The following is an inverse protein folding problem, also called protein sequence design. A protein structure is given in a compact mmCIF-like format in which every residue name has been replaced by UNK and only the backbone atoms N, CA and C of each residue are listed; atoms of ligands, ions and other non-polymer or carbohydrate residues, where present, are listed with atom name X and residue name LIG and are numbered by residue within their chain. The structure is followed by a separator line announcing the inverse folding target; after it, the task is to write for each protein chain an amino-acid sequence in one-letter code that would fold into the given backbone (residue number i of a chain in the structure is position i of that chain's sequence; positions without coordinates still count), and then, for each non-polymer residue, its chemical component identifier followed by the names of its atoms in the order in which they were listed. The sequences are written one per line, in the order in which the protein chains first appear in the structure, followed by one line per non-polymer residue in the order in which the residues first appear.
data_IF_852698655594
#
_entry.id   IF_852698655594
#
_cell.length_a   1.000
_cell.length_b   1.000
_cell.length_c   1.000
_cell.angle_alpha   90.00
_cell.angle_beta   90.00
_cell.angle_gamma   90.00
#
_symmetry.space_group_name_H-M   'P 1'
#
loop_
_entity.id
_entity.type
_entity.pdbx_description
1 polymer ?
#
# COMPACT_ATOMS: atom_id res chain seq x y z
N UNK A 1 0.82 -4.88 1.55
CA UNK A 1 0.46 -3.75 2.51
C UNK A 1 -0.88 -4.65 2.88
N UNK A 2 -1.16 -3.85 4.15
CA UNK A 2 -2.34 -4.44 4.63
C UNK A 2 -3.30 -3.97 4.45
N UNK A 3 -4.41 -4.00 4.08
CA UNK A 3 -5.58 -3.16 3.18
C UNK A 3 -6.66 -3.74 3.83
N UNK A 4 -7.71 -3.11 4.67
CA UNK A 4 -8.88 -3.58 5.52
C UNK A 4 -10.08 -2.74 5.03
N UNK A 5 -10.73 -3.14 3.69
CA UNK A 5 -11.85 -2.25 2.80
C UNK A 5 -12.92 -3.15 2.65
N UNK A 6 -14.25 -2.44 2.92
CA UNK A 6 -15.31 -2.95 2.31
C UNK A 6 -15.84 -2.40 0.78
N UNK A 7 -16.21 -3.52 -0.20
CA UNK A 7 -17.30 -3.29 -0.85
C UNK A 7 -18.80 -3.49 -1.08
N UNK A 8 -19.46 -2.74 -1.49
CA UNK A 8 -21.10 -3.31 -1.69
C UNK A 8 -21.11 -3.15 -3.23
N UNK A 9 -22.27 -4.20 -3.20
CA UNK A 9 -22.21 -4.49 -5.17
C UNK A 9 -23.67 -4.67 -4.63
N UNK A 10 -24.67 -3.87 -5.40
CA UNK A 10 -26.04 -3.95 -5.14
C UNK A 10 -26.55 -4.76 -6.78
N UNK A 11 -26.74 -5.42 -6.57
CA UNK A 11 -27.38 -6.53 -7.94
C UNK A 11 -28.65 -7.51 -7.52
N UNK A 12 -29.52 -7.29 -8.35
CA UNK A 12 -30.53 -8.42 -8.48
C UNK A 12 -30.27 -10.25 -9.39
N UNK A 13 -30.71 -11.28 -8.41
CA UNK A 13 -30.00 -12.27 -8.81
C UNK A 13 -31.58 -13.25 -9.45
N UNK A 14 -31.45 -14.11 -10.34
CA UNK A 14 -32.44 -14.70 -10.61
C UNK A 14 -31.72 -16.54 -10.02
N UNK A 15 -32.51 -16.97 -9.25
CA UNK A 15 -32.11 -18.10 -8.52
C UNK A 15 -32.22 -19.32 -9.46
N UNK A 16 -33.47 -18.92 -10.41
CA UNK A 16 -33.57 -20.51 -11.54
C UNK A 16 -32.73 -20.41 -13.16
N UNK A 17 -32.11 -19.29 -13.44
CA UNK A 17 -31.59 -19.19 -14.00
C UNK A 17 -30.10 -18.53 -13.91
N UNK A 18 -29.47 -18.53 -12.87
CA UNK A 18 -28.35 -18.30 -12.40
C UNK A 18 -27.57 -17.12 -12.50
N UNK A 19 -28.07 -16.06 -13.18
CA UNK A 19 -28.04 -15.14 -14.02
C UNK A 19 -28.45 -13.48 -12.98
N UNK A 20 -27.28 -12.59 -12.87
CA UNK A 20 -27.35 -11.04 -12.39
C UNK A 20 -28.24 -10.82 -13.69
N UNK A 21 -29.27 -9.49 -13.08
CA UNK A 21 -29.91 -8.89 -13.76
C UNK A 21 -29.40 -7.41 -13.10
N UNK A 22 -28.59 -6.91 -14.28
CA UNK A 22 -28.30 -5.47 -14.01
C UNK A 22 -29.29 -4.35 -15.18
N UNK A 23 -30.08 -3.48 -14.57
CA UNK A 23 -30.64 -2.47 -15.43
C UNK A 23 -29.75 -1.39 -15.23
N UNK A 24 -29.71 -1.60 -16.98
CA UNK A 24 -28.91 -0.69 -17.93
C UNK A 24 -30.35 0.59 -18.27
N UNK A 25 -29.80 1.65 -17.97
CA UNK A 25 -30.46 2.61 -18.73
C UNK A 25 -29.00 3.53 -19.98
N UNK A 26 -29.95 3.47 -20.68
CA UNK A 26 -28.85 3.96 -22.32
C UNK A 26 -28.66 5.25 -22.24
N UNK A 27 -29.69 6.44 -21.56
CA UNK A 27 -29.32 7.58 -21.18
C UNK A 27 -29.71 7.95 -20.12
N UNK A 28 -29.09 8.83 -19.32
CA UNK A 28 -30.13 9.51 -17.93
C UNK A 28 -31.49 10.07 -18.27
N UNK A 29 -31.72 9.99 -19.30
CA UNK A 29 -33.11 10.29 -19.72
C UNK A 29 -34.29 9.36 -20.13
N UNK A 30 -33.18 8.73 -20.75
CA UNK A 30 -33.94 6.78 -21.43
C UNK A 30 -35.30 6.76 -20.34
N UNK A 31 -36.26 6.58 -20.38
CA UNK A 31 -37.65 6.02 -19.46
C UNK A 31 -37.06 4.71 -19.79
N UNK A 32 -37.62 4.03 -20.83
CA UNK A 32 -36.72 1.86 -20.85
C UNK A 32 -35.61 2.15 -20.27
N UNK A 33 -36.16 1.46 -19.47
CA UNK A 33 -34.83 0.23 -18.45
C UNK A 33 -34.73 -0.74 -19.54
N UNK A 34 -33.25 -1.47 -20.32
CA UNK A 34 -33.15 -2.09 -20.83
C UNK A 34 -32.45 -3.10 -19.23
N UNK A 35 -33.23 -4.32 -19.23
CA UNK A 35 -32.67 -5.75 -18.40
C UNK A 35 -31.71 -6.16 -18.99
N UNK A 36 -30.40 -6.29 -18.73
CA UNK A 36 -29.18 -7.08 -18.78
C UNK A 36 -28.61 -8.31 -18.00
N UNK A 37 -29.41 -9.17 -18.78
CA UNK A 37 -28.59 -10.65 -17.80
C UNK A 37 -27.54 -10.77 -18.08
N UNK A 38 -26.84 -11.25 -17.18
CA UNK A 38 -24.98 -11.03 -17.01
C UNK A 38 -24.68 -12.46 -16.14
N UNK A 39 -23.78 -13.37 -16.33
CA UNK A 39 -23.40 -14.40 -15.27
C UNK A 39 -22.58 -13.75 -14.09
N UNK A 40 -22.84 -13.57 -12.70
CA UNK A 40 -22.28 -13.16 -11.78
C UNK A 40 -20.67 -13.59 -11.61
N UNK A 41 -19.98 -12.24 -12.29
CA UNK A 41 -18.81 -12.56 -12.49
C UNK A 41 -17.86 -11.55 -11.18
N UNK A 42 -17.28 -11.94 -10.35
CA UNK A 42 -16.33 -11.14 -9.83
C UNK A 42 -15.31 -10.81 -10.24
N UNK A 43 -14.29 -9.93 -10.39
CA UNK A 43 -13.03 -9.01 -11.36
C UNK A 43 -12.41 -8.55 -10.20
N UNK A 44 -10.98 -9.03 -9.57
CA UNK A 44 -10.15 -8.39 -8.62
C UNK A 44 -9.11 -7.86 -9.29
N UNK A 45 -8.71 -6.54 -9.42
CA UNK A 45 -7.39 -5.96 -10.13
C UNK A 45 -6.37 -5.52 -9.07
N UNK A 46 -5.26 -6.13 -8.93
CA UNK A 46 -3.92 -5.28 -8.10
C UNK A 46 -3.15 -4.47 -9.04
N UNK A 47 -3.48 -2.98 -8.75
CA UNK A 47 -1.93 -1.80 -9.27
C UNK A 47 -1.59 -1.50 -8.33
N UNK A 48 -0.31 -0.86 -8.64
CA UNK A 48 0.76 -0.78 -7.96
C UNK A 48 0.05 1.18 -7.91
N UNK A 49 -0.13 1.71 -6.57
CA UNK A 49 0.13 3.44 -6.79
C UNK A 49 1.15 3.97 -6.64
N UNK A 50 1.45 4.68 -7.94
CA UNK A 50 2.45 5.04 -8.25
C UNK A 50 2.21 7.14 -8.28
N UNK A 51 2.75 7.43 -7.62
CA UNK A 51 2.24 8.99 -7.39
C UNK A 51 2.76 9.75 -8.55
N UNK A 52 3.55 9.16 -9.68
CA UNK A 52 4.17 10.32 -10.33
C UNK A 52 4.70 9.50 -11.93
N UNK A 53 4.08 8.05 -11.92
CA UNK A 53 4.02 7.29 -12.98
C UNK A 53 2.64 6.49 -13.25
N UNK A 54 2.15 6.28 -14.67
CA UNK A 54 0.88 5.29 -14.51
C UNK A 54 0.95 4.49 -13.86
N UNK A 55 0.48 3.83 -12.63
CA UNK A 55 -0.13 2.64 -12.06
C UNK A 55 0.34 1.86 -12.56
N UNK A 56 0.91 0.68 -12.35
CA UNK A 56 1.85 -0.24 -12.84
C UNK A 56 0.68 -1.65 -12.85
N UNK A 57 0.16 -2.26 -13.69
CA UNK A 57 -1.12 -3.51 -13.54
C UNK A 57 0.15 -5.31 -12.65
N UNK A 58 -0.16 -5.35 -11.48
CA UNK A 58 0.44 -6.04 -10.89
C UNK A 58 -0.17 -7.43 -11.54
N UNK A 59 -1.81 -7.68 -11.32
CA UNK A 59 -2.27 -8.63 -11.86
C UNK A 59 -3.89 -8.83 -11.27
N UNK A 60 -4.70 -10.72 -11.44
CA UNK A 60 -5.83 -9.85 -11.60
C UNK A 60 -6.63 -11.75 -10.91
N UNK A 61 -7.47 -10.93 -10.51
CA UNK A 61 -8.02 -12.40 -9.99
C UNK A 61 -9.82 -12.37 -10.54
N UNK A 62 -10.39 -13.27 -11.26
CA UNK A 62 -11.54 -13.45 -12.25
C UNK A 62 -12.20 -14.82 -11.59
N UNK A 63 -13.58 -14.82 -11.11
CA UNK A 63 -13.98 -16.28 -10.79
C UNK A 63 -15.39 -15.77 -10.78
N UNK A 64 -16.15 -16.81 -11.20
CA UNK A 64 -17.43 -16.51 -11.23
C UNK A 64 -17.79 -17.39 -10.07
N UNK A 65 -19.13 -16.56 -9.58
CA UNK A 65 -19.98 -16.75 -8.02
C UNK A 65 -20.74 -17.85 -7.95
N UNK A 66 -21.27 -18.32 -9.25
CA UNK A 66 -22.00 -19.67 -8.92
C UNK A 66 -20.64 -20.93 -8.76
N UNK A 67 -19.65 -20.85 -9.58
CA UNK A 67 -18.69 -21.83 -9.42
C UNK A 67 -17.37 -21.28 -9.15
N UNK A 68 -17.07 -20.49 -8.19
CA UNK A 68 -16.11 -20.34 -7.33
C UNK A 68 -14.89 -20.97 -6.85
N UNK A 69 -13.51 -21.05 -6.84
CA UNK A 69 -12.68 -21.93 -6.57
C UNK A 69 -12.85 -21.82 -5.04
N UNK A 70 -12.56 -23.25 -4.12
CA UNK A 70 -12.77 -22.51 -3.09
C UNK A 70 -11.00 -21.65 -2.46
N UNK A 71 -11.27 -21.38 -1.53
CA UNK A 71 -10.23 -20.51 -1.20
C UNK A 71 -9.07 -21.50 -0.44
N UNK A 72 -8.18 -20.55 -0.07
CA UNK A 72 -7.04 -21.39 0.79
C UNK A 72 -7.31 -20.85 2.15
N UNK A 73 -7.31 -21.99 3.22
CA UNK A 73 -7.37 -20.99 4.49
C UNK A 73 -6.07 -20.55 5.15
N UNK A 74 -4.75 -20.41 4.43
CA UNK A 74 -3.47 -20.02 5.27
C UNK A 74 -3.14 -19.26 3.84
N UNK A 75 -2.42 -18.15 3.86
CA UNK A 75 -1.45 -17.42 2.82
C UNK A 75 -0.30 -18.95 2.32
N UNK A 76 0.11 -19.07 3.15
CA UNK A 76 1.32 -20.19 2.33
C UNK A 76 0.37 -21.65 1.83
N UNK A 77 -0.34 -21.96 1.70
CA UNK A 77 -1.44 -22.72 1.04
C UNK A 77 -1.58 -22.49 -0.03
N UNK A 78 -1.83 -21.24 -0.37
CA UNK A 78 -2.59 -20.41 -1.41
C UNK A 78 -1.45 -20.28 -2.60
N UNK A 79 -1.59 -21.04 -3.55
CA UNK A 79 -0.60 -21.20 -4.71
C UNK A 79 -1.53 -21.35 -5.86
N UNK A 80 -0.94 -21.25 -7.31
CA UNK A 80 -1.66 -21.69 -8.58
C UNK A 80 -2.53 -22.79 -8.63
N UNK A 81 -2.13 -24.14 -8.43
CA UNK A 81 -2.79 -24.74 -8.16
C UNK A 81 -4.06 -24.72 -7.28
N UNK A 82 -4.19 -23.58 -7.05
CA UNK A 82 -5.84 -23.77 -6.71
C UNK A 82 -7.09 -23.19 -7.77
N UNK A 83 -5.96 -22.54 -9.16
CA UNK A 83 -7.01 -22.20 -9.89
C UNK A 83 -7.24 -23.58 -11.03
N UNK A 84 -6.87 -24.60 -10.62
CA UNK A 84 -6.44 -25.79 -11.43
C UNK A 84 -7.88 -26.81 -10.83
N UNK A 85 -8.26 -26.85 -10.01
CA UNK A 85 -9.55 -27.03 -8.94
C UNK A 85 -10.47 -28.04 -9.97
N UNK A 86 -10.27 -29.27 -9.88
CA UNK A 86 -11.74 -29.90 -10.67
C UNK A 86 -13.13 -29.21 -10.48
N UNK A 87 -14.11 -29.29 -11.40
CA UNK A 87 -15.42 -28.46 -10.83
C UNK A 87 -16.16 -29.28 -9.73
N UNK A 88 -16.17 -30.51 -9.33
CA UNK A 88 -16.48 -31.34 -8.55
C UNK A 88 -16.39 -30.66 -7.12
N UNK A 89 -15.45 -29.39 -6.25
CA UNK A 89 -15.08 -28.71 -5.47
C UNK A 89 -15.18 -27.46 -5.57
N UNK A 90 -16.08 -26.96 -6.72
CA UNK A 90 -16.31 -25.20 -7.04
C UNK A 90 -17.45 -25.48 -6.07
N UNK A 91 -17.41 -23.81 -5.69
CA UNK A 91 -18.86 -23.61 -4.39
C UNK A 91 -19.22 -22.86 -5.02
N UNK A 92 -20.85 -22.54 -4.81
CA UNK A 92 -21.63 -21.16 -5.33
C UNK A 92 -21.46 -20.40 -4.07
N UNK A 93 -21.56 -18.93 -4.16
CA UNK A 93 -21.51 -18.19 -3.48
C UNK A 93 -22.88 -17.73 -2.77
N UNK A 94 -24.07 -18.54 -4.02
CA UNK A 94 -25.06 -18.04 -3.48
C UNK A 94 -25.93 -19.21 -2.61
N UNK A 95 -25.46 -20.48 -2.49
CA UNK A 95 -25.65 -21.24 -1.88
C UNK A 95 -25.16 -21.54 -0.30
N UNK A 96 -23.75 -21.24 -0.55
CA UNK A 96 -23.17 -20.99 0.98
C UNK A 96 -23.32 -19.82 1.69
N UNK A 97 -23.72 -18.63 1.19
CA UNK A 97 -23.82 -17.41 1.58
C UNK A 97 -22.79 -16.64 1.75
N UNK A 98 -21.89 -17.14 2.58
CA UNK A 98 -20.30 -16.54 2.59
C UNK A 98 -19.22 -17.38 2.53
N UNK A 99 -18.08 -16.82 2.00
CA UNK A 99 -17.09 -17.38 1.33
C UNK A 99 -15.82 -16.64 2.04
N UNK A 100 -14.91 -17.45 2.86
CA UNK A 100 -14.07 -16.32 3.38
C UNK A 100 -12.66 -17.09 3.32
N UNK A 101 -11.49 -16.67 2.99
CA UNK A 101 -10.12 -16.85 2.66
C UNK A 101 -9.33 -16.35 1.98
N UNK A 102 -7.88 -17.17 1.11
CA UNK A 102 -7.22 -16.66 0.64
C UNK A 102 -7.29 -17.36 -1.45
N UNK A 103 -6.69 -15.95 -2.13
CA UNK A 103 -7.36 -16.53 -2.87
C UNK A 103 -5.95 -15.94 -4.45
N UNK A 104 -5.51 -16.64 -5.35
CA UNK A 104 -3.57 -16.11 -6.12
C UNK A 104 -4.38 -15.38 -6.60
N UNK A 105 -3.61 -13.99 -6.88
CA UNK A 105 -3.57 -13.37 -7.99
C UNK A 105 -2.36 -13.37 -9.22
N UNK A 106 -3.60 -13.98 -10.40
CA UNK A 106 -2.18 -14.39 -11.40
C UNK A 106 -1.91 -12.91 -12.13
N UNK A 107 -0.84 -13.30 -12.70
CA UNK A 107 -0.44 -12.12 -14.21
C UNK A 107 0.21 -13.29 -15.08
N UNK A 108 -0.03 -12.84 -16.19
CA UNK A 108 0.85 -13.43 -17.34
C UNK A 108 2.21 -12.48 -17.82
N UNK A 109 3.19 -13.64 -17.31
CA UNK A 109 4.53 -13.14 -17.73
C UNK A 109 5.26 -13.78 -18.96
N UNK A 110 5.97 -13.22 -19.98
CA UNK A 110 6.32 -14.38 -21.15
C UNK A 110 5.45 -15.56 -21.54
N UNK A 111 4.10 -15.54 -21.40
CA UNK A 111 3.46 -16.52 -22.15
C UNK A 111 3.12 -17.61 -20.57
N UNK A 112 3.66 -17.37 -19.73
CA UNK A 112 2.93 -17.87 -18.32
C UNK A 112 2.23 -17.61 -17.48
N UNK A 113 1.82 -18.21 -16.89
CA UNK A 113 1.01 -17.58 -15.44
C UNK A 113 1.69 -17.47 -13.87
N UNK A 114 2.07 -16.56 -13.84
CA UNK A 114 2.59 -16.75 -12.33
C UNK A 114 1.97 -16.19 -11.08
N UNK A 115 1.98 -15.86 -10.20
CA UNK A 115 1.72 -16.18 -9.22
C UNK A 115 1.83 -13.93 -8.52
N UNK A 116 0.96 -12.98 -8.99
CA UNK A 116 1.53 -11.84 -9.28
C UNK A 116 1.14 -10.88 -7.65
N UNK A 117 0.41 -12.11 -6.65
CA UNK A 117 -0.33 -11.38 -5.31
C UNK A 117 -1.05 -12.40 -4.54
N UNK A 118 -1.22 -12.16 -3.81
CA UNK A 118 -2.26 -13.33 -2.49
C UNK A 118 -3.33 -12.08 -1.91
N UNK A 119 -4.43 -12.27 -1.98
CA UNK A 119 -5.87 -11.51 -1.62
C UNK A 119 -6.43 -12.28 -0.38
N UNK A 120 -6.53 -11.79 1.07
CA UNK A 120 -7.37 -12.43 1.57
C UNK A 120 -8.80 -11.35 1.51
N UNK A 121 -10.15 -12.22 1.48
CA UNK A 121 -11.08 -11.62 1.44
C UNK A 121 -12.13 -11.99 1.66
N UNK A 122 -12.78 -12.00 2.35
CA UNK A 122 -14.57 -12.86 3.13
C UNK A 122 -15.61 -11.84 1.66
N UNK A 123 -16.39 -13.18 1.30
CA UNK A 123 -17.28 -12.06 0.35
C UNK A 123 -18.58 -13.02 1.20
N UNK A 124 -19.91 -11.75 1.07
CA UNK A 124 -20.77 -12.01 1.63
C UNK A 124 -22.06 -11.72 1.02
N UNK A 125 -23.52 -12.37 0.72
CA UNK A 125 -24.67 -12.24 0.04
C UNK A 125 -25.27 -12.19 1.27
N UNK A 126 -25.80 -10.60 1.14
CA UNK A 126 -27.04 -10.36 2.25
C UNK A 126 -28.41 -9.76 1.55
N UNK A 127 -29.39 -10.25 1.89
CA UNK A 127 -31.07 -9.59 1.64
C UNK A 127 -30.83 -8.45 1.91
N UNK A 128 -31.95 -7.85 1.50
CA UNK A 128 -32.44 -6.49 1.46
C UNK A 128 -32.38 -6.28 2.82
N UNK A 129 -33.13 -6.91 3.26
CA UNK A 129 -33.77 -7.36 4.83
C UNK A 129 -32.65 -7.48 5.69
N UNK A 130 -31.71 -8.12 5.47
CA UNK A 130 -30.49 -8.53 6.41
C UNK A 130 -29.53 -7.29 6.69
N UNK A 131 -29.38 -6.49 5.01
CA UNK A 131 -28.37 -5.14 5.49
C UNK A 131 -29.45 -3.79 5.85
N UNK A 132 -30.91 -3.64 5.64
CA UNK A 132 -31.37 -2.73 6.74
C UNK A 132 -31.20 -2.99 8.55
N UNK A 133 -31.12 -4.43 8.87
CA UNK A 133 -30.97 -4.47 10.01
C UNK A 133 -29.30 -4.49 10.81
N UNK A 134 -28.67 -4.77 9.63
CA UNK A 134 -27.09 -4.54 10.03
C UNK A 134 -26.87 -3.93 8.83
N UNK A 135 -27.13 -2.41 9.00
CA UNK A 135 -26.09 -1.48 7.98
C UNK A 135 -24.62 -1.90 7.93
N UNK A 136 -23.60 -1.94 6.80
CA UNK A 136 -22.21 -1.49 6.89
C UNK A 136 -22.09 -0.32 5.67
N UNK A 137 -20.87 0.02 6.39
CA UNK A 137 -20.44 1.59 5.77
C UNK A 137 -19.62 1.22 4.61
N UNK A 138 -19.65 1.80 3.36
CA UNK A 138 -18.70 1.46 2.39
C UNK A 138 -17.23 1.84 2.92
N UNK A 139 -16.29 1.05 2.09
CA UNK A 139 -14.80 1.23 2.38
C UNK A 139 -14.23 0.95 4.02
N UNK A 140 -14.44 2.02 4.66
CA UNK A 140 -14.07 2.50 6.25
C UNK A 140 -15.34 3.38 7.04
N UNK A 141 -16.20 3.61 6.05
CA UNK A 141 -16.67 4.56 6.32
C UNK A 141 -18.17 3.98 7.82
N UNK A 142 -18.52 4.91 8.49
CA UNK A 142 -19.90 4.32 9.45
C UNK A 142 -20.88 3.87 8.45
N UNK A 143 -21.32 2.98 9.06
CA UNK A 143 -21.05 1.81 10.02
C UNK A 143 -20.34 1.06 10.03
N UNK A 144 -19.08 0.80 11.07
CA UNK A 144 -17.93 -0.58 11.28
C UNK A 144 -18.38 -1.31 11.73
N UNK A 145 -19.44 -2.13 12.22
CA UNK A 145 -19.94 -3.19 13.17
C UNK A 145 -19.99 -4.36 12.49
N UNK A 146 -20.18 -4.38 11.34
CA UNK A 146 -20.98 -5.81 10.42
C UNK A 146 -20.19 -5.92 9.30
N UNK A 147 -19.05 -6.92 9.27
CA UNK A 147 -18.09 -7.27 9.95
C UNK A 147 -17.32 -6.02 10.62
N UNK A 148 -16.60 -5.84 11.79
CA UNK A 148 -15.82 -4.78 12.25
C UNK A 148 -14.47 -4.52 11.81
N UNK A 149 -13.92 -3.79 10.85
CA UNK A 149 -12.75 -3.92 9.97
C UNK A 149 -11.88 -2.92 10.57
N UNK A 150 -10.88 -3.34 11.33
CA UNK A 150 -9.71 -2.79 11.93
C UNK A 150 -8.85 -1.91 11.41
N UNK A 151 -8.33 -1.41 12.10
CA UNK A 151 -6.85 -0.30 11.14
C UNK A 151 -5.98 -0.95 10.87
N UNK A 152 -5.82 -0.77 9.02
CA UNK A 152 -4.77 -1.23 8.21
C UNK A 152 -3.34 -0.99 9.12
N UNK A 153 -2.33 -1.98 9.16
CA UNK A 153 -1.54 -2.11 9.99
C UNK A 153 -0.13 -1.75 8.79
N UNK A 154 -0.27 -0.46 8.22
CA UNK A 154 0.59 0.34 7.68
C UNK A 154 2.02 -0.23 8.38
N UNK A 155 2.99 -0.31 8.00
CA UNK A 155 4.39 -0.35 8.57
C UNK A 155 5.30 0.94 8.34
N UNK A 156 5.39 1.61 9.04
CA UNK A 156 5.94 3.10 9.05
C UNK A 156 7.51 3.06 7.86
N UNK A 157 7.43 2.26 7.42
CA UNK A 157 8.78 2.53 6.10
C UNK A 157 7.87 2.42 4.85
N UNK A 158 6.74 2.35 4.69
CA UNK A 158 5.75 2.47 4.09
C UNK A 158 5.26 3.77 3.42
N UNK A 159 5.58 4.84 4.61
CA UNK A 159 5.37 5.88 4.08
C UNK A 159 6.70 7.13 3.02
N UNK A 160 5.89 7.45 1.87
CA UNK A 160 6.28 8.39 0.88
C UNK A 160 6.76 9.40 1.45
N UNK A 161 8.23 9.40 1.06
CA UNK A 161 9.07 10.28 1.65
C UNK A 161 8.94 11.54 1.56
N UNK A 162 7.02 12.13 0.89
CA UNK A 162 6.79 13.46 0.24
C UNK A 162 5.79 13.72 1.60
N UNK A 163 4.93 12.96 1.60
CA UNK A 163 4.31 12.61 3.16
C UNK A 163 4.84 12.53 4.13
N UNK A 164 5.90 12.69 4.45
CA UNK A 164 6.83 12.40 5.98
C UNK A 164 8.14 13.22 6.42
N UNK A 165 8.67 13.81 5.26
CA UNK A 165 10.13 14.42 4.94
C UNK A 165 10.72 13.86 5.73
N UNK A 166 10.33 14.51 7.34
CA UNK A 166 11.25 13.95 9.00
C UNK A 166 11.84 12.76 9.04
N UNK A 167 10.66 11.94 8.57
CA UNK A 167 10.51 10.34 8.82
C UNK A 167 11.64 9.64 7.91
N UNK A 168 11.60 9.91 6.95
CA UNK A 168 12.03 9.66 5.85
C UNK A 168 13.66 9.70 5.91
N UNK A 169 13.87 10.92 5.83
CA UNK A 169 15.42 11.65 6.18
C UNK A 169 16.10 10.98 7.15
N UNK A 170 15.63 10.82 8.42
CA UNK A 170 15.92 10.03 9.71
C UNK A 170 16.24 8.66 9.20
N UNK A 171 15.44 7.64 8.16
CA UNK A 171 15.00 6.11 8.01
C UNK A 171 16.65 5.58 6.92
N UNK A 172 16.32 6.74 5.98
CA UNK A 172 17.04 6.63 4.74
C UNK A 172 18.46 7.00 4.50
N UNK A 173 18.40 8.52 5.08
CA UNK A 173 19.44 8.98 4.81
C UNK A 173 20.28 8.55 6.68
N UNK A 174 20.04 8.56 7.59
CA UNK A 174 20.85 8.30 8.58
C UNK A 174 21.57 6.75 8.81
N UNK A 175 20.90 6.17 7.94
CA UNK A 175 21.07 4.60 7.87
C UNK A 175 22.42 4.08 6.25
N UNK A 176 22.24 5.34 5.18
CA UNK A 176 23.28 5.25 4.84
C UNK A 176 24.26 5.55 4.67
N UNK A 177 23.86 7.12 4.81
CA UNK A 177 24.69 8.42 4.93
C UNK A 177 25.32 8.61 6.22
N UNK A 178 25.34 8.00 7.68
CA UNK A 178 25.51 8.40 8.95
C UNK A 178 27.20 8.72 8.76
N UNK A 179 28.17 7.85 7.89
CA UNK A 179 29.39 8.28 8.11
C UNK A 179 29.97 9.15 7.27
N UNK A 180 28.97 9.59 6.48
CA UNK A 180 29.56 10.70 4.94
C UNK A 180 29.07 11.98 5.92
N UNK A 181 27.94 12.00 6.86
CA UNK A 181 27.28 12.92 7.03
C UNK A 181 28.80 13.54 8.51
N UNK A 182 29.10 12.51 9.36
CA UNK A 182 30.01 12.43 10.08
C UNK A 182 30.98 13.51 9.63
N UNK A 183 31.84 12.58 8.48
CA UNK A 183 33.10 12.88 8.02
C UNK A 183 32.93 14.06 7.73
N UNK A 184 31.75 15.13 7.10
CA UNK A 184 31.36 16.46 6.56
C UNK A 184 31.66 17.52 7.72
N UNK A 185 31.22 17.22 8.86
CA UNK A 185 30.92 17.93 9.84
C UNK A 185 32.43 17.69 10.63
N UNK A 186 33.03 16.82 10.47
CA UNK A 186 34.72 16.07 10.97
C UNK A 186 35.59 17.25 10.28
N UNK A 187 35.17 17.53 8.62
CA UNK A 187 36.14 18.28 8.23
C UNK A 187 35.81 19.60 7.86
N UNK A 188 34.39 19.95 8.36
CA UNK A 188 33.90 21.83 8.57
C UNK A 188 34.75 22.16 9.57
N UNK A 189 35.02 21.23 10.33
CA UNK A 189 35.64 21.90 11.94
C UNK A 189 37.49 21.75 12.10
N UNK A 190 37.66 20.72 11.13
CA UNK A 190 39.07 21.00 10.73
C UNK A 190 39.40 22.66 9.85
N UNK A 191 38.53 22.49 8.59
CA UNK A 191 38.81 23.96 7.90
C UNK A 191 38.64 24.82 8.90
N UNK A 192 37.34 24.95 9.62
CA UNK A 192 37.34 26.21 10.66
C UNK A 192 38.21 26.32 10.96
N UNK A 193 38.96 25.51 11.99
CA UNK A 193 40.06 25.21 12.61
C UNK A 193 41.58 25.96 11.99
N UNK A 194 41.58 25.78 11.03
CA UNK A 194 42.48 26.23 10.07
C UNK A 194 42.22 27.23 9.01
N UNK A 195 41.19 28.42 9.07
CA UNK A 195 40.64 29.38 8.94
C UNK A 195 41.39 30.30 9.84
N UNK A 196 40.57 30.19 11.01
CA UNK A 196 40.95 30.86 12.31
C UNK A 196 42.35 30.85 12.86
N UNK A 197 43.17 29.63 12.31
CA UNK A 197 44.57 29.38 12.81
C UNK A 197 45.15 30.92 12.13
N UNK A 198 45.27 30.28 10.38
CA UNK A 198 45.91 31.41 9.56
C UNK A 198 45.39 33.10 9.46
N UNK A 199 44.10 32.96 10.19
CA UNK A 199 43.51 34.58 10.80
C UNK A 199 44.55 35.36 11.82
N UNK A 200 44.78 34.24 12.73
CA UNK A 200 45.20 34.54 14.16
C UNK A 200 46.68 34.46 14.19
N UNK A 201 47.22 33.77 13.31
CA UNK A 201 48.56 33.31 13.17
C UNK A 201 49.16 34.89 12.95
N UNK A 202 49.19 35.72 11.81
CA UNK A 202 50.23 36.44 11.84
C UNK A 202 50.21 37.44 12.56
N UNK A 203 49.06 37.65 13.30
CA UNK A 203 48.88 39.10 14.51
C UNK A 203 49.70 38.10 15.96
N UNK A 204 49.85 36.87 15.78
CA UNK A 204 50.43 36.07 16.87
C UNK A 204 52.10 35.91 16.60
N UNK A 205 52.14 35.59 15.28
CA UNK A 205 53.38 35.46 14.78
C UNK A 205 54.04 37.28 15.07
N UNK A 206 53.59 38.22 14.64
CA UNK A 206 53.90 39.83 15.27
C UNK A 206 53.78 40.15 16.29
N UNK A 207 53.03 39.87 17.16
CA UNK A 207 53.24 39.41 18.42
C UNK A 207 54.69 39.34 19.40
N UNK A 208 54.68 37.84 18.85
CA UNK A 208 56.13 37.22 18.84
C UNK A 208 57.50 37.62 18.46
N UNK A 209 57.23 38.21 17.20
CA UNK A 209 58.62 38.81 16.86
C UNK A 209 58.77 40.44 17.71
N UNK A 210 57.74 40.60 17.67
CA UNK A 210 58.20 42.38 17.85
C UNK A 210 58.44 42.80 19.62
N UNK A 211 58.50 41.35 20.54
CA UNK A 211 58.62 41.47 21.69
C UNK A 211 58.25 42.48 22.52
N UNK A 212 57.43 42.81 22.98
CA UNK A 212 56.66 44.08 23.52
C UNK A 212 56.94 44.09 25.61
N UNK A 213 58.15 43.44 25.73
CA UNK A 213 58.99 43.46 26.77
C UNK A 213 60.38 43.25 26.79
N UNK A 214 60.81 44.92 26.24
CA UNK A 214 62.22 44.80 26.25
C UNK A 214 63.14 45.01 27.71
N UNK A 215 63.74 44.07 27.76
CA UNK A 215 64.77 44.10 29.27
C UNK A 215 64.59 45.63 29.78
N UNK A 216 64.12 45.91 30.42
CA UNK A 216 64.47 46.99 31.27
C UNK A 216 65.90 46.82 32.14
N UNK A 217 66.74 48.08 31.28
CA UNK A 217 68.42 47.71 31.76
C UNK A 217 67.94 48.95 33.26
N UNK A 218 68.61 48.38 33.85
CA UNK A 218 69.70 48.51 34.98
C UNK A 218 70.02 50.70 34.60
N UNK A 219 69.64 51.57 35.55
CA UNK A 219 69.96 52.63 35.78
C UNK A 219 70.28 52.80 37.41
N UNK A 220 71.40 52.88 37.84
CA UNK A 220 72.48 53.35 39.37
C UNK A 220 71.53 53.06 40.74
#
# INVERSE_FOLDING_TARGET
GNFNYRFLFPFHYLPAEQLCVVDKKEHFWSLDKSETKLVPRLTIQIWDNDKFSFDDYLGHLVMDLNHMLRPAKSPEKCTLQLLDQPADKLVSLFEQKTVKGWWPCACEQNGEKIVAGKVEMSLEIVTEQEQEERPAGLGRDEPNMNPHLEEPQRPETSFLWFSSPFKTLKFIVWRRFKWLIILFIILFFILLFLGVFLYSFPNYAAMKMVGPFGQAKSKD
#
